data_IF_550512031699
#
_entry.id   IF_550512031699
#
_cell.length_a   1.000
_cell.length_b   1.000
_cell.length_c   1.000
_cell.angle_alpha   90.00
_cell.angle_beta   90.00
_cell.angle_gamma   90.00
#
_symmetry.space_group_name_H-M   'P 1'
#
loop_
_entity.id
_entity.type
_entity.pdbx_description
1 polymer ?
#
# COMPACT_ATOMS: atom_id res chain seq x y z
N UNK A 1 9.73 3.72 -1.33
CA UNK A 1 9.74 2.49 -1.95
C UNK A 1 11.07 1.96 -1.45
N UNK A 2 11.21 2.53 -0.02
CA UNK A 2 12.59 1.77 0.39
C UNK A 2 12.92 0.39 0.61
N UNK A 3 12.09 -0.58 1.05
CA UNK A 3 11.93 -1.76 1.10
C UNK A 3 12.39 -2.86 -0.23
N UNK A 4 11.96 -2.17 -1.29
CA UNK A 4 11.75 -2.60 -2.66
C UNK A 4 12.60 -2.16 -4.07
N UNK A 5 13.43 -1.09 -3.30
CA UNK A 5 14.27 -0.12 -3.81
C UNK A 5 15.54 0.14 -3.42
N UNK A 6 15.78 0.01 -2.35
CA UNK A 6 16.74 0.59 -0.85
C UNK A 6 18.15 -1.13 -1.85
N UNK A 7 19.41 -0.64 -1.80
CA UNK A 7 19.69 -1.43 -2.48
C UNK A 7 20.27 -2.49 -0.94
N UNK A 8 20.70 -1.93 0.05
CA UNK A 8 20.38 -2.47 1.15
C UNK A 8 19.67 -3.95 1.71
N UNK A 9 18.12 -3.57 0.78
CA UNK A 9 16.80 -4.28 0.93
C UNK A 9 16.63 -5.12 0.32
N UNK A 10 17.34 -4.92 -1.15
CA UNK A 10 16.26 -5.82 -2.39
C UNK A 10 17.60 -6.92 -2.14
N UNK A 11 18.79 -6.60 -1.76
CA UNK A 11 19.90 -8.08 -1.65
C UNK A 11 18.99 -9.11 -1.19
N UNK A 12 18.00 -8.99 -0.18
CA UNK A 12 17.39 -10.07 0.10
C UNK A 12 15.97 -10.46 -0.34
N UNK A 13 15.78 -9.66 -1.92
CA UNK A 13 14.42 -9.92 -2.10
C UNK A 13 14.85 -11.56 -3.28
N UNK A 14 14.71 -11.91 -3.06
CA UNK A 14 15.16 -13.61 -4.25
C UNK A 14 13.99 -14.12 -4.72
N UNK A 15 12.75 -14.26 -3.87
CA UNK A 15 11.53 -15.31 -4.41
C UNK A 15 10.35 -14.21 -4.31
N UNK A 16 9.28 -14.45 -4.92
CA UNK A 16 8.02 -13.82 -4.93
C UNK A 16 7.56 -12.98 -3.12
N UNK A 17 8.04 -14.64 -2.21
CA UNK A 17 7.66 -13.90 -0.91
C UNK A 17 8.36 -13.24 -0.53
N UNK A 18 9.64 -12.79 -0.53
CA UNK A 18 10.42 -11.54 -0.34
C UNK A 18 10.14 -10.57 -1.17
N UNK A 19 9.37 -10.55 -1.96
CA UNK A 19 8.69 -9.28 -2.85
C UNK A 19 7.83 -9.05 -2.16
N UNK A 20 6.68 -10.20 -1.92
CA UNK A 20 5.10 -9.47 -1.32
C UNK A 20 5.67 -9.20 0.01
N UNK A 21 6.86 -9.79 0.97
CA UNK A 21 6.68 -9.32 1.92
C UNK A 21 7.67 -7.44 1.97
N UNK A 22 8.39 -7.01 0.67
CA UNK A 22 8.87 -5.60 0.53
C UNK A 22 7.82 -4.63 0.47
N UNK A 23 7.11 -5.11 -0.32
CA UNK A 23 5.88 -4.46 -0.10
C UNK A 23 4.85 -4.43 0.65
N UNK A 24 4.37 -4.99 1.36
CA UNK A 24 4.16 -4.98 2.69
C UNK A 24 4.36 -4.02 3.34
N UNK A 25 5.77 -3.90 3.60
CA UNK A 25 6.91 -3.67 4.39
C UNK A 25 6.63 -2.05 4.01
N UNK A 26 6.93 -1.77 2.89
CA UNK A 26 6.74 -0.34 2.28
C UNK A 26 5.83 0.59 2.27
N UNK A 27 4.58 -0.61 2.11
CA UNK A 27 3.06 0.21 2.08
C UNK A 27 2.79 0.69 3.37
N UNK A 28 3.23 -0.26 4.53
CA UNK A 28 3.17 -0.06 5.90
C UNK A 28 3.97 0.95 6.31
N UNK A 29 5.52 0.77 6.31
CA UNK A 29 5.77 2.45 6.65
C UNK A 29 5.76 3.65 6.06
N UNK A 30 5.18 4.09 4.32
CA UNK A 30 5.08 5.04 4.05
C UNK A 30 3.44 5.63 4.48
N UNK A 31 2.34 4.49 4.62
CA UNK A 31 0.96 4.58 5.42
C UNK A 31 1.71 5.36 6.89
N UNK A 32 2.53 4.85 7.70
CA UNK A 32 3.05 4.79 9.02
C UNK A 32 3.39 6.57 8.86
N UNK A 33 4.29 6.66 8.45
CA UNK A 33 4.48 8.13 8.47
C UNK A 33 4.11 9.48 7.44
N UNK A 34 3.07 8.93 6.82
CA UNK A 34 2.02 9.64 6.01
C UNK A 34 0.79 10.21 7.25
N UNK A 35 0.51 9.21 8.01
CA UNK A 35 -0.39 8.96 8.98
C UNK A 35 0.23 9.51 10.14
N UNK A 36 1.65 9.45 10.40
CA UNK A 36 1.94 10.53 11.60
C UNK A 36 2.25 11.98 10.80
N UNK A 37 2.47 12.37 9.82
CA UNK A 37 2.44 13.63 9.77
C UNK A 37 0.59 14.19 9.38
N UNK A 38 -0.19 13.38 8.52
CA UNK A 38 -1.59 13.86 8.94
C UNK A 38 -1.77 14.08 10.28
N UNK A 39 -1.48 13.38 11.24
CA UNK A 39 -2.05 13.92 12.54
C UNK A 39 -1.16 15.49 12.98
N UNK A 40 0.32 14.66 12.53
CA UNK A 40 0.88 16.62 12.77
C UNK A 40 0.00 17.52 12.75
N UNK A 41 -0.56 17.52 11.74
CA UNK A 41 -0.98 19.17 11.07
C UNK A 41 -2.29 18.89 10.92
N UNK A 42 -3.36 17.87 11.58
CA UNK A 42 -4.98 18.13 11.83
C UNK A 42 -5.47 17.65 13.07
N UNK A 43 -4.59 17.18 13.88
CA UNK A 43 -5.02 16.55 15.20
C UNK A 43 -4.69 17.64 16.07
N UNK A 44 -6.31 18.18 16.01
CA UNK A 44 -6.85 18.87 17.19
C UNK A 44 -7.40 18.32 18.40
N UNK A 45 -6.57 17.95 19.91
CA UNK A 45 -6.88 17.57 20.87
C UNK A 45 -6.77 16.24 20.70
N UNK A 46 -5.87 15.65 19.99
CA UNK A 46 -5.95 13.78 19.91
C UNK A 46 -7.44 13.09 19.50
N UNK A 47 -7.75 14.02 18.96
CA UNK A 47 -9.19 13.57 18.20
C UNK A 47 -8.87 11.81 17.60
N UNK A 48 -8.21 12.18 16.59
CA UNK A 48 -7.33 11.09 15.76
C UNK A 48 -7.56 9.89 16.05
N UNK A 49 -6.63 9.78 17.38
CA UNK A 49 -6.28 8.04 17.50
C UNK A 49 -7.52 7.85 18.48
N UNK A 50 -8.73 8.46 18.83
CA UNK A 50 -10.22 8.30 19.55
C UNK A 50 -10.43 8.08 18.49
N UNK A 51 -10.51 8.25 16.88
CA UNK A 51 -11.88 7.53 16.33
C UNK A 51 -10.98 6.86 15.52
N UNK A 52 -9.68 6.63 15.29
CA UNK A 52 -9.33 4.95 15.32
C UNK A 52 -9.44 3.68 16.22
N UNK A 53 -9.76 4.11 17.57
CA UNK A 53 -10.09 3.46 18.43
C UNK A 53 -11.56 2.49 17.90
N UNK A 54 -12.38 3.70 17.74
CA UNK A 54 -13.90 3.68 16.50
C UNK A 54 -13.86 3.01 15.74
N UNK A 55 -12.90 2.25 14.86
CA UNK A 55 -12.72 2.01 13.44
C UNK A 55 -13.04 3.07 12.46
N UNK A 56 -12.62 4.37 13.07
CA UNK A 56 -12.76 5.53 11.60
C UNK A 56 -11.49 6.13 11.13
N UNK A 57 -11.02 5.88 9.84
CA UNK A 57 -9.82 6.55 9.53
C UNK A 57 -10.70 7.49 8.86
N UNK A 58 -10.09 9.01 8.59
CA UNK A 58 -10.44 10.33 8.23
C UNK A 58 -11.10 10.14 6.28
N UNK A 59 -12.11 10.44 6.00
CA UNK A 59 -12.04 10.03 4.56
C UNK A 59 -11.19 10.82 3.77
N UNK A 60 -10.39 11.68 3.71
CA UNK A 60 -9.16 12.56 3.12
C UNK A 60 -7.98 11.70 3.27
N UNK A 61 -7.71 11.08 4.30
CA UNK A 61 -6.36 10.49 4.66
C UNK A 61 -6.72 8.43 4.41
N UNK A 62 -8.10 8.24 4.29
CA UNK A 62 -8.42 7.09 3.47
C UNK A 62 -8.32 7.49 2.12
N UNK A 63 -8.74 8.33 1.87
CA UNK A 63 -8.75 8.57 0.07
C UNK A 63 -7.12 8.33 -0.47
N UNK A 64 -6.23 9.04 0.15
CA UNK A 64 -5.00 9.35 0.20
C UNK A 64 -4.28 7.87 0.12
N UNK A 65 -4.80 7.01 1.16
CA UNK A 65 -3.85 5.58 1.42
C UNK A 65 -4.62 4.74 -0.10
N UNK A 66 -5.73 5.05 -0.31
CA UNK A 66 -6.22 4.08 -2.17
C UNK A 66 -5.53 4.76 -2.73
N UNK A 67 -5.27 6.16 -3.42
CA UNK A 67 -3.97 6.28 -4.30
C UNK A 67 -2.69 5.56 -4.19
N UNK A 68 -1.80 5.55 -2.97
CA UNK A 68 -0.44 5.54 -2.92
C UNK A 68 -0.96 3.75 -3.08
N UNK A 69 -1.90 3.12 -3.28
CA UNK A 69 -2.35 1.53 -3.03
C UNK A 69 -2.29 1.49 -4.54
N UNK A 70 -2.61 2.38 -5.21
CA UNK A 70 -2.85 2.28 -6.99
C UNK A 70 -1.26 2.66 -7.39
N UNK A 71 -0.41 3.76 -6.91
CA UNK A 71 0.47 3.68 -7.41
C UNK A 71 1.61 2.61 -7.06
N UNK A 72 1.40 1.80 -5.79
CA UNK A 72 2.36 0.35 -5.90
C UNK A 72 1.65 -0.56 -6.83
N UNK A 73 0.34 -0.64 -7.25
CA UNK A 73 0.11 -1.60 -8.42
C UNK A 73 0.41 -1.33 -9.99
N UNK A 74 0.52 -0.06 -9.93
CA UNK A 74 1.74 0.55 -10.95
C UNK A 74 2.75 0.01 -11.41
N UNK A 75 3.51 0.20 -10.28
CA UNK A 75 5.03 0.12 -10.45
C UNK A 75 5.59 -1.44 -10.10
N UNK A 76 4.16 -2.02 -9.66
CA UNK A 76 4.60 -4.25 -9.70
C UNK A 76 4.06 -4.06 -11.58
N UNK A 77 3.25 -3.62 -11.86
CA UNK A 77 2.68 -3.87 -13.15
C UNK A 77 3.56 -3.21 -14.24
N UNK A 78 4.37 -2.44 -13.70
CA UNK A 78 5.05 -1.96 -14.96
C UNK A 78 4.54 -0.47 -15.92
N UNK A 79 3.39 -0.21 -15.52
CA UNK A 79 2.33 0.78 -16.02
C UNK A 79 2.17 2.11 -15.17
N UNK A 80 3.16 2.69 -14.23
CA UNK A 80 3.81 3.84 -13.48
C UNK A 80 4.47 4.73 -14.79
N UNK A 81 3.64 6.01 -14.60
CA UNK A 81 3.93 6.82 -15.75
C UNK A 81 4.94 8.18 -14.93
N UNK A 82 5.34 8.01 -13.47
CA UNK A 82 6.63 8.44 -13.37
C UNK A 82 7.86 8.70 -13.75
N UNK A 83 8.76 9.39 -13.50
CA UNK A 83 9.87 9.35 -13.96
C UNK A 83 10.77 8.02 -13.74
N UNK A 84 11.14 7.22 -14.33
CA UNK A 84 11.86 6.05 -13.97
C UNK A 84 13.53 6.05 -13.48
N UNK A 85 13.17 6.84 -12.54
CA UNK A 85 14.96 7.26 -11.82
C UNK A 85 15.00 7.03 -10.28
N UNK A 86 16.17 6.92 -9.58
CA UNK A 86 16.47 6.82 -8.57
C UNK A 86 15.44 5.16 -7.70
N UNK A 87 14.45 5.76 -6.60
CA UNK A 87 13.90 4.76 -6.41
C UNK A 87 13.20 3.69 -7.42
N UNK A 88 12.51 4.44 -8.16
CA UNK A 88 11.39 3.96 -8.85
C UNK A 88 12.20 3.22 -9.90
N UNK A 89 13.14 3.62 -10.54
CA UNK A 89 14.43 2.81 -11.47
C UNK A 89 14.57 1.29 -10.41
N UNK A 90 15.17 1.63 -9.44
CA UNK A 90 15.74 0.23 -8.90
C UNK A 90 14.15 -0.27 -8.20
N UNK A 91 13.48 0.03 -7.98
CA UNK A 91 12.76 -1.22 -7.65
C UNK A 91 11.51 -1.58 -8.86
N UNK A 92 11.50 -1.29 -10.44
CA UNK A 92 11.67 -1.65 -11.42
C UNK A 92 12.16 -2.93 -11.53
N UNK A 93 13.76 -2.41 -11.77
CA UNK A 93 14.68 -3.38 -12.09
C UNK A 93 14.63 -4.38 -10.95
N UNK A 94 14.30 -4.32 -9.83
CA UNK A 94 14.57 -5.74 -9.22
C UNK A 94 13.04 -6.31 -8.97
N UNK A 95 11.77 -5.89 -9.51
CA UNK A 95 10.90 -7.06 -9.81
C UNK A 95 10.97 -7.33 -11.23
N UNK A 96 11.92 -6.76 -12.24
CA UNK A 96 11.64 -7.32 -13.31
C UNK A 96 12.75 -8.40 -12.89
N UNK A 97 13.66 -8.21 -12.24
CA UNK A 97 14.61 -9.15 -11.89
C UNK A 97 14.01 -10.76 -11.68
N UNK A 98 13.01 -10.51 -10.23
CA UNK A 98 12.37 -11.83 -10.00
C UNK A 98 11.32 -12.25 -10.53
N UNK A 99 10.79 -12.03 -11.79
CA UNK A 99 9.70 -12.29 -12.16
C UNK A 99 10.37 -12.52 -13.94
N UNK A 100 11.67 -12.67 -13.85
CA UNK A 100 12.46 -13.19 -15.35
C UNK A 100 12.77 -14.48 -14.80
N UNK A 101 12.37 -15.47 -15.08
CA UNK A 101 12.94 -16.88 -15.60
C UNK A 101 13.64 -17.25 -16.71
N UNK A 102 14.84 -17.77 -16.18
CA UNK A 102 15.64 -18.43 -17.15
C UNK A 102 16.17 -17.65 -18.60
N UNK A 103 15.49 -16.27 -18.24
CA UNK A 103 16.39 -14.91 -19.69
C UNK A 103 15.06 -14.67 -20.87
N UNK A 104 13.86 -15.12 -20.32
CA UNK A 104 12.64 -15.03 -20.65
C UNK A 104 12.52 -13.28 -20.44
N UNK A 105 11.75 -12.56 -21.43
CA UNK A 105 11.14 -11.52 -20.95
C UNK A 105 9.95 -11.62 -19.83
N UNK A 106 10.07 -10.65 -18.72
CA UNK A 106 8.44 -10.24 -18.36
C UNK A 106 7.70 -10.35 -18.65
N UNK A 107 6.74 -11.81 -18.89
CA UNK A 107 5.11 -10.96 -19.10
C UNK A 107 4.31 -10.65 -18.07
N UNK A 108 3.32 -9.75 -18.78
CA UNK A 108 2.67 -9.30 -18.11
C UNK A 108 1.70 -9.80 -17.34
N UNK A 109 1.34 -11.18 -17.47
CA UNK A 109 0.73 -12.25 -16.59
C UNK A 109 0.82 -12.31 -15.42
N UNK A 110 2.57 -12.89 -15.51
CA UNK A 110 3.24 -12.67 -13.87
C UNK A 110 3.40 -11.44 -12.84
N UNK A 111 3.03 -10.65 -13.30
CA UNK A 111 2.83 -9.48 -12.58
C UNK A 111 1.55 -9.26 -12.52
N UNK A 112 0.83 -9.37 -12.98
CA UNK A 112 -0.41 -9.08 -12.29
C UNK A 112 -1.12 -10.54 -11.59
N UNK A 113 -1.19 -12.25 -11.91
CA UNK A 113 -0.47 -13.03 -10.71
C UNK A 113 -0.53 -12.55 -9.36
N UNK A 114 0.81 -11.85 -9.48
CA UNK A 114 1.33 -11.68 -8.23
C UNK A 114 0.47 -10.38 -7.77
N UNK A 115 0.08 -9.63 -8.30
CA UNK A 115 -0.73 -8.52 -7.56
C UNK A 115 -1.71 -9.27 -6.63
N UNK A 116 -3.01 -9.53 -7.76
CA UNK A 116 -3.58 -10.31 -7.56
C UNK A 116 -3.90 -11.54 -6.51
N UNK A 117 -2.65 -12.09 -6.47
CA UNK A 117 -2.40 -13.23 -5.10
C UNK A 117 -2.18 -12.19 -3.80
N UNK A 118 -1.63 -11.26 -4.01
CA UNK A 118 -0.85 -10.16 -2.71
C UNK A 118 -1.47 -9.13 -2.41
N UNK A 119 -2.66 -8.55 -3.40
CA UNK A 119 -2.72 -7.08 -2.82
C UNK A 119 -4.11 -7.20 -1.64
N UNK A 120 -5.04 -7.98 -1.16
CA UNK A 120 -5.22 -7.82 -0.46
C UNK A 120 -3.87 -7.87 0.85
N UNK A 121 -3.15 -8.66 0.96
CA UNK A 121 -2.08 -8.89 1.76
C UNK A 121 -1.27 -7.20 2.00
N UNK A 122 -1.02 -6.70 1.45
CA UNK A 122 -0.50 -5.48 0.79
C UNK A 122 -1.24 -4.08 1.87
N UNK A 123 -2.72 -4.02 1.27
CA UNK A 123 -3.68 -3.33 1.80
C UNK A 123 -4.11 -3.71 3.15
N UNK A 124 -4.25 -4.67 4.20
CA UNK A 124 -3.95 -5.24 4.94
C UNK A 124 -3.13 -4.90 5.76
N UNK A 125 -1.50 -4.49 5.50
CA UNK A 125 -0.30 -4.17 5.72
C UNK A 125 -0.55 -2.57 5.53
N UNK A 126 -1.16 -1.89 5.04
CA UNK A 126 -1.15 -0.17 5.46
C UNK A 126 -1.85 0.19 6.22
N UNK A 127 -3.42 -0.98 6.39
CA UNK A 127 -4.33 -0.93 7.50
C UNK A 127 -3.40 -0.88 9.25
N UNK A 128 -2.79 -2.03 8.94
CA UNK A 128 -2.05 -2.76 10.30
C UNK A 128 -1.33 -1.47 10.79
N UNK A 129 -0.49 -0.85 9.87
CA UNK A 129 0.76 0.35 10.19
C UNK A 129 -0.22 1.35 11.14
N UNK A 130 -1.56 1.83 10.63
CA UNK A 130 -2.47 2.87 11.84
C UNK A 130 -2.53 2.24 13.03
N UNK A 131 -2.35 1.27 13.22
CA UNK A 131 -2.39 0.33 14.73
C UNK A 131 -0.90 0.50 15.49
N UNK A 132 0.03 0.83 14.49
CA UNK A 132 1.61 1.11 15.48
C UNK A 132 1.28 2.42 16.21
N UNK A 133 1.91 2.16 17.53
CA UNK A 133 2.87 3.23 18.57
C UNK A 133 4.16 3.35 18.18
N UNK A 134 4.47 4.47 17.97
CA UNK A 134 6.02 4.79 17.93
C UNK A 134 6.57 4.56 19.63
N UNK A 135 5.75 4.92 20.35
CA UNK A 135 6.80 5.52 21.79
C UNK A 135 6.47 4.06 22.53
N UNK A 136 5.71 3.29 22.67
CA UNK A 136 5.90 1.66 23.33
C UNK A 136 5.80 0.64 22.06
N UNK A 137 6.22 1.07 20.83
CA UNK A 137 6.63 0.20 19.84
C UNK A 137 6.13 -0.87 19.86
N UNK A 138 4.32 -0.90 19.91
CA UNK A 138 3.49 -1.80 20.07
C UNK A 138 2.60 -1.79 19.06
N UNK A 139 1.72 -2.82 18.31
CA UNK A 139 0.46 -2.35 17.89
C UNK A 139 -0.55 -2.43 18.83
N UNK A 140 -1.54 -0.96 19.02
CA UNK A 140 -2.69 -1.53 19.43
C UNK A 140 -3.64 -2.45 19.27
N UNK A 141 -4.17 -3.63 19.57
CA UNK A 141 -4.64 -4.46 18.97
C UNK A 141 -6.27 -4.25 19.08
N UNK A 142 -7.04 -3.40 19.38
CA UNK A 142 -8.14 -2.98 19.76
C UNK A 142 -7.98 -2.27 17.95
N UNK A 143 -7.43 -1.07 17.50
CA UNK A 143 -7.56 -0.62 16.56
C UNK A 143 -7.39 -1.52 15.73
N UNK A 144 -6.14 -2.36 15.49
CA UNK A 144 -5.97 -3.47 14.70
C UNK A 144 -7.02 -4.39 14.39
N UNK A 145 -7.73 -4.75 15.41
CA UNK A 145 -8.77 -5.85 15.56
C UNK A 145 -9.78 -5.08 14.56
N UNK A 146 -9.82 -3.39 14.82
CA UNK A 146 -10.87 -2.92 14.26
C UNK A 146 -10.95 -2.43 12.61
N UNK A 147 -9.97 -2.48 12.54
CA UNK A 147 -9.18 -1.77 10.96
C UNK A 147 -8.86 -2.87 10.00
N UNK A 148 -8.75 -4.18 10.67
CA UNK A 148 -7.89 -5.74 9.71
C UNK A 148 -9.16 -6.54 9.82
N UNK A 149 -9.98 -7.06 10.96
CA UNK A 149 -10.66 -8.39 11.73
C UNK A 149 -11.83 -8.22 10.22
N UNK A 150 -12.65 -9.52 10.62
CA UNK A 150 -13.88 -9.62 9.73
C UNK A 150 -14.76 -9.00 9.39
N UNK A 151 -15.36 -7.71 10.32
CA UNK A 151 -16.32 -7.03 10.42
C UNK A 151 -15.69 -5.65 10.01
N UNK A 152 -14.54 -5.54 9.97
CA UNK A 152 -14.18 -4.37 8.95
C UNK A 152 -14.62 -3.87 8.13
N UNK A 153 -14.64 -2.17 7.70
CA UNK A 153 -15.73 -1.88 7.00
C UNK A 153 -14.65 -1.49 5.50
N UNK A 154 -12.97 -1.84 5.87
CA UNK A 154 -11.67 -1.80 5.22
C UNK A 154 -11.35 -2.43 4.58
N UNK A 155 -12.06 -3.89 4.68
CA UNK A 155 -11.72 -4.84 4.12
C UNK A 155 -11.47 -4.73 1.91
N UNK A 156 -10.27 -5.08 2.01
CA UNK A 156 -9.63 -5.06 0.08
C UNK A 156 -11.08 -5.04 -0.56
N UNK A 157 -11.87 -6.71 -0.47
CA UNK A 157 -12.95 -6.40 -1.38
C UNK A 157 -14.40 -5.50 -0.90
N UNK A 158 -14.57 -4.88 -0.39
CA UNK A 158 -15.72 -4.02 0.15
C UNK A 158 -15.48 -2.84 0.26
N UNK A 159 -14.07 -2.04 0.53
CA UNK A 159 -13.94 -0.53 0.29
C UNK A 159 -13.84 0.03 -0.56
N UNK A 160 -14.86 1.27 -0.22
CA UNK A 160 -15.01 2.23 -1.16
C UNK A 160 -13.69 2.90 -1.33
N UNK A 161 -13.74 3.57 -2.80
CA UNK A 161 -12.95 4.97 -2.93
C UNK A 161 -13.51 6.10 -2.41
N UNK A 162 -14.52 6.40 -2.78
CA UNK A 162 -15.65 7.82 -1.79
C UNK A 162 -17.17 6.87 -1.42
N UNK A 163 -17.79 7.62 -0.32
CA UNK A 163 -18.93 7.14 -0.12
C UNK A 163 -20.05 7.50 -1.47
N UNK A 164 -19.75 8.55 -2.37
CA UNK A 164 -20.10 9.14 -3.48
C UNK A 164 -20.53 8.21 -4.97
N UNK A 165 -19.33 7.13 -4.96
CA UNK A 165 -19.36 6.19 -5.43
C UNK A 165 -19.17 4.88 -5.39
N UNK A 166 -19.51 3.86 -6.15
CA UNK A 166 -19.72 2.35 -6.25
C UNK A 166 -18.37 2.16 -6.66
N UNK A 167 -17.41 2.73 -6.42
CA UNK A 167 -15.78 2.42 -7.22
C UNK A 167 -15.11 1.79 -5.92
N UNK A 168 -14.95 0.29 -6.04
CA UNK A 168 -14.16 -0.09 -4.84
C UNK A 168 -12.34 0.16 -4.69
N UNK A 169 -11.75 0.18 -4.10
CA UNK A 169 -10.09 -0.37 -3.86
C UNK A 169 -10.04 -0.61 -4.97
N UNK A 170 -10.21 -1.97 -5.36
CA UNK A 170 -9.46 -3.32 -6.40
C UNK A 170 -10.12 -2.05 -8.34
N UNK A 171 -11.32 -1.88 -8.34
CA UNK A 171 -11.43 -1.19 -9.40
C UNK A 171 -10.42 0.44 -9.52
N UNK A 172 -10.85 1.09 -8.72
CA UNK A 172 -10.04 2.66 -8.52
C UNK A 172 -8.44 2.44 -9.05
N UNK A 173 -7.91 1.35 -8.38
CA UNK A 173 -6.28 0.81 -8.58
C UNK A 173 -5.98 0.32 -9.84
N UNK A 174 -7.66 0.14 -10.58
CA UNK A 174 -6.70 -0.47 -12.02
C UNK A 174 -7.57 0.75 -12.98
N UNK A 175 -7.63 1.62 -12.01
CA UNK A 175 -7.80 2.84 -13.30
C UNK A 175 -6.85 3.37 -14.02
N UNK A 176 -6.35 3.59 -15.21
CA UNK A 176 -5.01 4.19 -15.88
C UNK A 176 -4.64 5.36 -14.94
N UNK A 177 -3.15 5.46 -14.78
CA UNK A 177 -2.75 6.23 -13.67
C UNK A 177 -2.85 7.74 -13.72
N UNK A 178 -2.56 8.21 -14.81
CA UNK A 178 -3.25 9.43 -15.42
C UNK A 178 -4.26 10.21 -15.06
N UNK A 179 -5.09 9.29 -15.29
CA UNK A 179 -6.84 9.50 -15.00
C UNK A 179 -6.76 9.57 -13.20
N UNK A 180 -6.38 8.71 -12.52
CA UNK A 180 -6.19 8.53 -11.40
C UNK A 180 -5.69 10.14 -10.64
N UNK A 181 -3.80 10.31 -11.10
CA UNK A 181 -3.70 11.91 -10.77
C UNK A 181 -4.71 13.15 -11.12
N UNK A 182 -5.24 12.72 -12.15
CA UNK A 182 -5.94 13.87 -12.63
C UNK A 182 -7.44 14.37 -11.84
N UNK A 183 -7.83 13.63 -10.79
CA UNK A 183 -9.43 13.28 -10.05
C UNK A 183 -9.08 13.70 -8.36
#
# INVERSE_FOLDING_TARGET
>A
LYYIAHERQTQNIITDDNLKDAFIRTAAAETFFAWHYYKKINDKANELDGNLKKGQIPPEFLRSMIYTFGDYRDICMDTDISKKSGDVKNAKEKIDKIFTKNGEKTNDTIRKEFWEKNAESIWKGMLCALSYNSETKEFNKEVRTQLTGPDSKYQYNSVKFSDKTNTTLSTFSQTPQFLRWFI
#
